data_IF_068334465445
#
_entry.id   IF_068334465445
#
_cell.length_a   1.000
_cell.length_b   1.000
_cell.length_c   1.000
_cell.angle_alpha   90.00
_cell.angle_beta   90.00
_cell.angle_gamma   90.00
#
_symmetry.space_group_name_H-M   'P 1'
#
loop_
_entity.id
_entity.type
_entity.pdbx_description
1 polymer ?
#
# COMPACT_ATOMS: atom_id res chain seq x y z
N UNK A 1 5.12 22.94 13.56
CA UNK A 1 4.97 22.23 12.74
C UNK A 1 5.07 20.89 13.29
N UNK A 2 4.52 19.53 13.22
CA UNK A 2 5.12 18.38 13.96
C UNK A 2 5.56 17.76 12.75
N UNK A 3 6.40 16.95 13.14
CA UNK A 3 7.50 15.57 12.51
C UNK A 3 5.60 15.11 11.65
N UNK A 4 4.71 15.03 11.71
CA UNK A 4 3.13 13.89 11.65
C UNK A 4 2.80 15.29 10.36
N UNK A 5 3.06 16.44 10.29
CA UNK A 5 2.61 17.43 9.13
C UNK A 5 4.00 17.40 7.80
N UNK A 6 4.87 17.22 8.32
CA UNK A 6 6.12 16.87 7.15
C UNK A 6 5.71 15.45 6.47
N UNK A 7 5.69 14.62 7.45
CA UNK A 7 5.30 13.27 6.47
C UNK A 7 3.91 13.81 5.60
N UNK A 8 3.22 13.92 5.93
CA UNK A 8 1.66 14.31 4.90
C UNK A 8 1.87 14.84 3.96
N UNK A 9 2.69 16.12 3.87
CA UNK A 9 3.45 16.84 2.67
C UNK A 9 4.45 16.37 1.56
N UNK A 10 5.15 15.20 2.35
CA UNK A 10 6.26 14.54 1.10
C UNK A 10 5.11 13.78 0.76
N UNK A 11 4.12 13.15 1.31
CA UNK A 11 3.08 12.25 0.42
C UNK A 11 1.77 12.24 -0.78
N UNK A 12 2.02 14.00 -0.25
CA UNK A 12 0.62 14.39 -0.84
C UNK A 12 1.55 15.10 -2.14
N UNK A 13 3.16 14.95 -2.60
CA UNK A 13 2.94 15.18 -3.74
C UNK A 13 2.57 14.13 -4.51
N UNK A 14 2.09 14.39 -5.56
CA UNK A 14 1.38 13.18 -7.04
C UNK A 14 2.95 12.75 -7.08
N UNK A 15 3.39 11.50 -6.81
CA UNK A 15 4.55 10.61 -7.42
C UNK A 15 4.45 10.22 -8.84
N UNK A 16 5.00 11.08 -9.21
CA UNK A 16 5.07 11.17 -10.79
C UNK A 16 5.25 9.87 -11.37
N UNK A 17 4.28 9.61 -12.22
CA UNK A 17 4.46 7.98 -12.99
C UNK A 17 4.05 6.93 -12.01
N UNK A 18 2.85 6.60 -11.31
CA UNK A 18 2.28 5.77 -10.86
C UNK A 18 1.03 6.24 -10.92
N UNK A 19 -0.26 5.21 -11.22
CA UNK A 19 -1.46 5.38 -10.94
C UNK A 19 -1.73 6.05 -10.07
N UNK A 20 -2.79 6.46 -9.39
CA UNK A 20 -3.20 6.70 -8.42
C UNK A 20 -4.52 5.80 -7.77
N UNK A 21 -5.02 5.47 -8.24
CA UNK A 21 -5.81 3.99 -7.99
C UNK A 21 -4.57 3.19 -7.56
N UNK A 22 -3.61 2.80 -8.23
CA UNK A 22 -2.74 1.88 -8.14
C UNK A 22 -1.96 2.13 -6.17
N UNK A 23 -1.78 2.96 -5.85
CA UNK A 23 -1.35 3.49 -5.11
C UNK A 23 -2.12 3.42 -4.48
N UNK A 24 -3.46 3.96 -4.02
CA UNK A 24 -4.55 2.90 -2.96
C UNK A 24 -4.84 1.64 -3.11
N UNK A 25 -4.51 0.97 -3.96
CA UNK A 25 -4.54 -0.54 -4.02
C UNK A 25 -3.33 -0.98 -3.13
N UNK A 26 -2.23 -0.63 -3.14
CA UNK A 26 -1.19 -0.86 -2.47
C UNK A 26 -1.24 -0.37 -0.67
N UNK A 27 -2.02 0.85 -0.29
CA UNK A 27 -2.15 1.24 1.17
C UNK A 27 -3.36 0.66 1.58
N UNK A 28 -4.25 0.13 0.58
CA UNK A 28 -5.89 -0.42 1.14
C UNK A 28 -4.81 -2.08 1.97
N UNK A 29 -4.27 -3.02 1.05
CA UNK A 29 -3.35 -4.19 0.80
C UNK A 29 -2.54 -4.41 2.22
N UNK A 30 -1.61 -2.92 2.25
CA UNK A 30 -0.87 -2.76 3.61
C UNK A 30 -2.37 -2.88 4.71
N UNK A 31 -2.83 -2.12 4.64
CA UNK A 31 -3.57 -1.60 5.73
C UNK A 31 -5.00 -2.97 6.10
N UNK A 32 -5.10 -3.58 5.87
CA UNK A 32 -5.73 -4.94 5.65
C UNK A 32 -4.45 -5.71 6.74
N UNK A 33 -3.51 -6.25 5.89
CA UNK A 33 -2.17 -6.53 6.55
C UNK A 33 -2.09 -6.10 8.49
N UNK A 34 -1.96 -5.24 8.27
CA UNK A 34 -2.08 -4.56 9.30
C UNK A 34 -3.04 -4.14 10.37
N UNK A 35 -4.51 -4.26 9.86
CA UNK A 35 -5.51 -4.39 10.73
C UNK A 35 -6.24 -2.67 11.19
N UNK A 36 -5.70 -2.28 10.30
CA UNK A 36 -5.81 -0.83 10.50
C UNK A 36 -7.53 -0.17 10.05
N UNK A 37 -8.70 -0.19 10.72
CA UNK A 37 -9.73 -0.35 10.32
C UNK A 37 -9.81 1.87 9.67
N UNK A 38 -9.37 2.41 10.48
CA UNK A 38 -8.90 4.28 9.55
C UNK A 38 -8.37 4.54 8.53
N UNK A 39 -7.60 3.36 8.50
CA UNK A 39 -6.08 3.52 6.82
C UNK A 39 -7.40 2.85 5.69
N UNK A 40 -8.22 1.54 6.55
CA UNK A 40 -9.19 0.74 5.50
C UNK A 40 -10.52 1.60 5.12
N UNK A 41 -10.74 2.44 5.65
CA UNK A 41 -12.06 3.38 5.88
C UNK A 41 -11.37 4.75 4.07
N UNK A 42 -10.68 5.23 5.20
CA UNK A 42 -9.66 6.00 4.65
C UNK A 42 -9.70 6.05 2.79
N UNK A 43 -8.67 5.37 2.64
CA UNK A 43 -8.20 4.96 1.24
C UNK A 43 -8.90 4.13 0.73
N UNK A 44 -10.18 3.16 0.88
CA UNK A 44 -11.04 2.58 0.05
C UNK A 44 -12.01 3.80 -0.46
N UNK A 45 -12.45 4.79 0.46
CA UNK A 45 -12.97 5.67 -0.20
C UNK A 45 -12.14 6.93 -1.33
N UNK A 46 -11.20 7.15 -0.85
CA UNK A 46 -10.05 7.96 -2.20
C UNK A 46 -9.70 6.93 -3.43
N UNK A 47 -9.89 5.94 -3.00
CA UNK A 47 -9.67 4.44 -4.26
C UNK A 47 -10.78 4.76 -4.91
N UNK A 48 -12.25 5.08 -4.57
CA UNK A 48 -13.30 4.79 -5.14
C UNK A 48 -13.71 6.63 -5.99
N UNK A 49 -13.26 7.38 -5.19
CA UNK A 49 -13.26 9.01 -5.61
C UNK A 49 -12.00 8.93 -6.78
N UNK A 50 -11.34 7.85 -6.92
CA UNK A 50 -10.23 7.96 -8.19
C UNK A 50 -10.73 6.86 -9.12
N UNK A 51 -12.06 6.51 -8.94
CA UNK A 51 -13.03 5.96 -10.54
C UNK A 51 -12.00 4.31 -10.42
N UNK A 52 -11.80 3.89 -8.92
CA UNK A 52 -11.17 2.52 -8.85
C UNK A 52 -13.02 1.41 -8.47
N UNK A 53 -13.11 0.34 -8.75
CA UNK A 53 -14.41 -0.22 -8.06
C UNK A 53 -14.34 -1.12 -7.34
N UNK A 54 -15.49 -1.35 -6.89
CA UNK A 54 -16.27 -1.86 -5.26
C UNK A 54 -15.21 -3.37 -5.60
N UNK A 55 -15.85 -3.71 -6.54
CA UNK A 55 -15.45 -5.62 -6.74
C UNK A 55 -13.42 -5.39 -6.36
N UNK A 56 -12.71 -4.57 -6.84
CA UNK A 56 -11.29 -5.21 -6.75
C UNK A 56 -10.80 -4.52 -5.45
N UNK A 57 -11.85 -3.32 -4.81
CA UNK A 57 -11.38 -3.11 -3.99
C UNK A 57 -11.21 -4.18 -2.80
N UNK A 58 -13.01 -5.16 -2.97
CA UNK A 58 -12.76 -6.17 -1.95
C UNK A 58 -12.31 -7.34 -2.55
N UNK A 59 -11.91 -7.99 -3.71
CA UNK A 59 -10.95 -9.12 -4.24
C UNK A 59 -9.54 -8.88 -3.93
N UNK A 60 -9.15 -7.48 -3.52
CA UNK A 60 -7.58 -6.93 -3.21
C UNK A 60 -7.59 -8.41 -1.89
N UNK A 61 -8.75 -8.11 -0.85
CA UNK A 61 -8.19 -9.40 -0.35
C UNK A 61 -8.06 -11.04 -0.37
N UNK A 62 -8.37 -11.34 -1.13
CA UNK A 62 -7.90 -12.67 -2.02
C UNK A 62 -7.30 -12.37 -3.49
N UNK A 63 -6.46 -11.64 -3.42
CA UNK A 63 -6.01 -11.23 -4.68
C UNK A 63 -4.62 -12.56 -5.40
N UNK A 64 -4.53 -13.11 -4.67
CA UNK A 64 -3.86 -14.44 -5.35
C UNK A 64 -4.98 -15.30 -6.21
N UNK A 65 -5.85 -14.95 -5.68
CA UNK A 65 -7.11 -16.08 -6.53
C UNK A 65 -8.02 -14.88 -7.68
N UNK A 66 -7.58 -13.71 -7.45
CA UNK A 66 -8.76 -13.00 -8.39
C UNK A 66 -7.43 -12.33 -8.91
N UNK A 67 -6.31 -12.75 -9.68
CA UNK A 67 -5.22 -11.88 -10.09
C UNK A 67 -5.54 -11.48 -11.74
N UNK A 68 -6.73 -12.20 -12.30
CA UNK A 68 -7.53 -11.63 -13.43
C UNK A 68 -8.33 -10.21 -13.57
N UNK A 69 -8.39 -9.85 -12.14
CA UNK A 69 -8.58 -8.34 -12.18
C UNK A 69 -7.27 -7.26 -11.80
N UNK A 70 -6.43 -8.09 -11.94
CA UNK A 70 -5.25 -6.59 -11.85
C UNK A 70 -4.41 -6.81 -13.24
N UNK A 71 -3.95 -5.94 -13.28
CA UNK A 71 -2.57 -6.03 -14.39
C UNK A 71 -1.39 -6.71 -13.71
N UNK A 72 -0.29 -6.88 -14.96
CA UNK A 72 1.02 -7.97 -14.12
C UNK A 72 1.69 -6.38 -13.41
N UNK A 73 1.50 -5.07 -13.95
CA UNK A 73 2.23 -4.24 -12.68
C UNK A 73 2.02 -3.73 -11.65
N UNK A 74 0.42 -3.97 -11.48
CA UNK A 74 -0.45 -4.16 -10.17
C UNK A 74 -0.05 -5.60 -9.22
N UNK A 75 -0.18 -6.43 -9.92
CA UNK A 75 0.12 -7.80 -9.11
C UNK A 75 1.59 -7.29 -8.69
N UNK A 76 2.42 -7.07 -8.78
CA UNK A 76 3.51 -6.91 -8.58
C UNK A 76 3.83 -5.81 -7.54
N UNK A 77 3.25 -4.67 -7.81
CA UNK A 77 3.12 -4.05 -6.62
C UNK A 77 2.37 -4.34 -5.35
N UNK A 78 1.33 -5.43 -5.52
CA UNK A 78 0.84 -5.72 -4.40
C UNK A 78 1.53 -6.99 -3.68
N UNK A 79 2.51 -7.65 -4.45
CA UNK A 79 3.35 -8.44 -3.90
C UNK A 79 4.37 -7.87 -3.12
N UNK A 80 4.94 -7.12 -3.70
CA UNK A 80 5.86 -6.18 -3.15
C UNK A 80 5.20 -5.67 -1.95
N UNK A 81 3.87 -5.19 -2.09
CA UNK A 81 3.35 -4.63 -0.90
C UNK A 81 3.47 -5.58 0.73
N UNK A 82 3.01 -6.47 0.34
CA UNK A 82 2.95 -7.63 1.69
C UNK A 82 4.17 -8.07 2.01
N UNK A 83 5.33 -7.77 1.13
CA UNK A 83 6.84 -8.45 1.25
C UNK A 83 6.99 -7.41 2.18
N UNK A 84 7.01 -6.27 1.88
CA UNK A 84 7.84 -4.97 2.83
C UNK A 84 6.98 -4.96 4.29
N UNK A 85 5.22 -5.05 4.10
CA UNK A 85 4.69 -4.93 5.63
C UNK A 85 5.06 -6.04 5.69
N UNK A 86 5.32 -7.16 5.67
CA UNK A 86 4.75 -8.47 6.75
C UNK A 86 6.96 -8.89 7.01
N UNK A 87 7.18 -7.41 6.96
CA UNK A 87 9.32 -7.64 6.74
C UNK A 87 9.63 -8.44 8.31
N UNK A 88 8.96 -8.33 9.33
CA UNK A 88 9.13 -8.47 10.65
C UNK A 88 8.35 -10.02 11.18
N UNK A 89 7.69 -10.25 10.39
CA UNK A 89 6.31 -11.30 10.73
C UNK A 89 6.27 -12.65 10.17
N UNK A 90 7.69 -12.61 9.10
CA UNK A 90 8.29 -13.80 8.57
C UNK A 90 9.57 -14.35 9.27
N UNK A 91 9.36 -15.76 10.10
CA UNK A 91 10.80 -16.11 10.27
C UNK A 91 11.62 -16.28 8.89
N UNK A 92 13.26 -16.09 9.18
CA UNK A 92 14.02 -16.25 8.38
C UNK A 92 14.16 -17.36 7.46
N UNK A 93 13.33 -17.91 7.03
CA UNK A 93 12.88 -18.87 6.46
C UNK A 93 12.86 -18.79 4.62
N UNK A 94 13.18 -17.78 4.38
CA UNK A 94 13.35 -17.64 2.67
C UNK A 94 14.18 -18.28 2.25
N UNK A 95 13.52 -19.44 1.72
CA UNK A 95 14.55 -20.65 0.76
C UNK A 95 15.33 -19.85 -0.82
N UNK A 96 14.52 -18.96 -0.69
CA UNK A 96 15.25 -18.15 -1.62
C UNK A 96 16.74 -17.44 -1.15
N UNK A 97 17.04 -17.32 -0.38
CA UNK A 97 18.08 -16.43 0.61
C UNK A 97 18.08 -15.27 0.12
N UNK A 98 16.97 -14.40 0.13
CA UNK A 98 17.00 -13.14 -0.18
C UNK A 98 16.70 -12.15 0.64
N UNK A 99 16.61 -12.59 2.00
CA UNK A 99 15.96 -11.91 3.33
C UNK A 99 14.96 -11.50 3.30
N UNK A 100 14.07 -10.75 3.84
CA UNK A 100 12.79 -10.72 4.02
C UNK A 100 11.84 -10.26 3.12
N UNK A 101 12.80 -9.46 2.20
CA UNK A 101 12.12 -8.94 0.90
C UNK A 101 12.57 -10.23 -0.26
N UNK A 102 11.93 -11.49 -0.56
CA UNK A 102 12.67 -11.97 -2.04
C UNK A 102 13.04 -11.35 -2.96
N UNK A 103 14.40 -12.04 -3.61
CA UNK A 103 14.84 -11.37 -4.74
C UNK A 103 13.45 -11.08 -6.18
N UNK A 104 13.28 -12.78 -6.32
CA UNK A 104 12.01 -12.69 -7.13
C UNK A 104 10.93 -11.69 -7.33
N UNK A 105 10.84 -11.32 -6.10
CA UNK A 105 9.89 -10.00 -5.34
C UNK A 105 9.74 -9.00 -5.88
N UNK A 106 11.26 -8.55 -5.35
CA UNK A 106 12.16 -7.14 -5.70
C UNK A 106 11.92 -6.74 -7.66
N UNK A 107 12.63 -8.11 -8.09
CA UNK A 107 12.52 -8.31 -9.35
C UNK A 107 11.70 -8.14 -10.30
N UNK A 108 10.63 -8.85 -9.79
CA UNK A 108 9.24 -8.66 -10.94
C UNK A 108 8.69 -7.25 -10.74
N UNK A 109 8.49 -6.64 -9.54
CA UNK A 109 8.11 -4.88 -9.20
C UNK A 109 9.32 -4.08 -10.36
N UNK A 110 10.76 -4.40 -9.86
CA UNK A 110 11.62 -3.83 -10.85
C UNK A 110 11.64 -3.54 -12.16
N UNK A 111 11.12 -5.23 -12.65
CA UNK A 111 10.43 -5.18 -14.44
C UNK A 111 9.42 -4.31 -14.62
N UNK A 112 8.58 -3.88 -13.93
CA UNK A 112 7.05 -2.72 -14.28
C UNK A 112 7.13 -1.48 -13.83
N UNK A 113 8.78 -1.17 -12.85
CA UNK A 113 8.74 0.67 -12.40
C UNK A 113 10.30 0.56 -12.44
N UNK A 114 10.24 1.80 -13.02
CA UNK A 114 11.29 2.44 -13.61
C UNK A 114 11.88 3.13 -11.89
N UNK A 115 13.53 2.84 -11.46
CA UNK A 115 14.30 3.42 -10.55
C UNK A 115 13.40 4.22 -9.63
N UNK A 116 12.85 5.30 -10.47
CA UNK A 116 12.30 6.04 -9.49
C UNK A 116 10.90 6.36 -9.04
N UNK A 117 9.84 5.68 -9.92
CA UNK A 117 8.97 5.01 -9.51
C UNK A 117 9.25 3.58 -8.44
N UNK A 118 9.99 2.77 -8.56
CA UNK A 118 9.89 1.69 -7.77
C UNK A 118 10.32 2.56 -6.05
N UNK A 119 11.77 3.58 -6.24
CA UNK A 119 11.35 4.14 -5.12
C UNK A 119 10.69 5.08 -4.64
N UNK A 120 9.84 5.64 -4.91
CA UNK A 120 8.44 6.09 -4.59
C UNK A 120 7.40 4.84 -4.06
N UNK A 121 7.24 3.68 -5.22
CA UNK A 121 6.15 2.89 -4.40
C UNK A 121 6.70 2.29 -3.22
N UNK A 122 8.35 1.59 -3.16
CA UNK A 122 8.83 1.52 -1.39
C UNK A 122 8.54 2.70 -0.21
N UNK A 123 8.61 4.19 -0.69
CA UNK A 123 8.37 5.31 0.27
C UNK A 123 6.89 5.19 0.30
N UNK A 124 6.19 4.66 -0.76
CA UNK A 124 4.47 5.28 -0.28
C UNK A 124 3.96 3.50 0.64
N UNK A 125 4.55 2.63 0.19
CA UNK A 125 4.03 1.32 1.30
C UNK A 125 5.00 1.12 2.81
N UNK A 126 5.82 2.09 2.89
CA UNK A 126 6.85 2.16 4.25
C UNK A 126 5.81 3.15 5.24
N UNK A 127 5.59 4.46 4.29
CA UNK A 127 4.83 5.65 5.00
C UNK A 127 3.43 4.85 5.36
N UNK A 128 2.74 3.90 4.30
CA UNK A 128 1.47 3.42 4.68
C UNK A 128 1.21 2.52 6.08
N UNK A 129 2.79 1.74 6.43
CA UNK A 129 2.96 0.80 7.12
C UNK A 129 2.64 1.93 8.92
N UNK A 130 3.62 3.23 8.41
CA UNK A 130 3.90 4.03 9.63
C UNK A 130 2.48 4.51 10.02
N UNK A 131 1.53 5.03 9.24
CA UNK A 131 0.52 5.31 9.76
C UNK A 131 -0.48 4.53 10.37
N UNK A 132 -0.61 3.31 9.81
CA UNK A 132 -0.94 2.04 10.35
C UNK A 132 -1.11 1.55 11.52
N UNK A 133 0.80 1.95 12.02
CA UNK A 133 0.68 1.71 13.55
C UNK A 133 -0.10 3.00 14.24
N UNK A 134 -0.09 4.32 13.77
CA UNK A 134 -0.47 4.97 14.50
C UNK A 134 -1.82 4.93 14.63
N UNK A 135 -2.57 5.02 13.45
CA UNK A 135 -3.86 4.34 13.33
C UNK A 135 -4.81 3.17 14.62
N UNK A 136 -3.43 2.37 14.72
CA UNK A 136 -3.80 0.92 15.56
C UNK A 136 -3.47 1.55 16.64
N UNK A 137 -2.23 2.04 17.28
CA UNK A 137 -1.83 2.26 18.52
C UNK A 137 -2.99 3.63 19.26
N UNK A 138 -3.73 4.56 18.22
CA UNK A 138 -4.13 5.23 18.58
C UNK A 138 -6.06 4.95 18.23
N UNK A 139 -5.97 3.94 17.81
CA UNK A 139 -7.67 3.59 18.18
C UNK A 139 -8.37 4.93 17.28
N UNK A 140 -7.67 4.97 16.12
CA UNK A 140 -8.27 5.75 15.20
C UNK A 140 -10.05 5.17 14.72
N UNK A 141 -10.87 5.73 14.97
CA UNK A 141 -12.44 5.48 14.84
C UNK A 141 -12.59 5.67 13.17
N UNK A 142 -13.20 4.71 12.25
CA UNK A 142 -13.48 4.63 11.31
C UNK A 142 -14.60 5.67 11.15
N UNK A 143 -14.66 5.76 9.62
CA UNK A 143 -16.37 5.97 9.24
C UNK A 143 -16.61 7.61 9.02
N UNK A 144 -15.67 8.42 9.70
CA UNK A 144 -15.90 9.75 9.47
C UNK A 144 -14.79 10.52 8.42
N UNK A 145 -14.31 9.88 7.65
CA UNK A 145 -13.55 10.20 6.37
C UNK A 145 -14.37 10.94 5.52
N UNK A 146 -13.75 11.77 4.63
CA UNK A 146 -14.42 12.14 3.41
C UNK A 146 -13.11 12.94 2.27
N UNK A 147 -13.39 11.79 1.16
CA UNK A 147 -12.33 12.44 0.18
C UNK A 147 -12.20 13.56 -0.32
N UNK A 148 -11.07 14.64 -0.25
CA UNK A 148 -10.79 16.15 -0.20
C UNK A 148 -10.96 16.57 1.11
N UNK A 149 -11.28 16.53 2.33
CA UNK A 149 -11.47 16.67 3.83
C UNK A 149 -9.79 16.48 3.94
N UNK A 150 -9.22 17.71 4.32
CA UNK A 150 -7.98 18.04 5.16
C UNK A 150 -8.82 17.21 6.73
N UNK A 151 -8.10 16.46 7.16
CA UNK A 151 -7.19 15.33 8.07
C UNK A 151 -6.58 16.40 8.87
#
# INVERSE_FOLDING_TARGET
>A
MGLLGWCARLLRRPVRGIDPKLLELVKIRASQLNHCAFCLDMHSKNALAAGESVERIVQLAAWEESRHFYTAKELAAIELTEAVTVLTGGTSQTKSGGGFVPDEVYGRAAEHFGEAELAHLIAAITVINAWNRFGVTCRLAPGHYRPGSHA
#
